data_IF_358671422736
#
_entry.id   IF_358671422736
#
_cell.length_a   1.000
_cell.length_b   1.000
_cell.length_c   1.000
_cell.angle_alpha   90.00
_cell.angle_beta   90.00
_cell.angle_gamma   90.00
#
_symmetry.space_group_name_H-M   'P 1'
#
loop_
_entity.id
_entity.type
_entity.pdbx_description
1 polymer ?
#
# COMPACT_ATOMS: atom_id res chain seq x y z
N UNK A 1 -6.65 8.61 7.74
CA UNK A 1 -6.72 7.26 7.79
C UNK A 1 -6.13 6.57 6.47
N UNK A 2 -6.87 6.10 5.51
CA UNK A 2 -6.29 5.74 4.06
C UNK A 2 -5.02 5.75 3.47
N UNK A 3 -4.16 6.87 3.59
CA UNK A 3 -2.83 7.42 3.19
C UNK A 3 -2.19 6.26 4.64
N UNK A 4 -2.33 5.99 5.87
CA UNK A 4 -1.71 5.98 6.72
C UNK A 4 -1.73 4.18 6.87
N UNK A 5 -2.95 3.70 6.71
CA UNK A 5 -3.10 2.37 6.41
C UNK A 5 -2.47 1.54 5.32
N UNK A 6 -2.61 2.90 3.87
CA UNK A 6 -1.27 2.13 3.20
C UNK A 6 -0.01 2.26 3.19
N UNK A 7 0.47 3.27 4.02
CA UNK A 7 1.32 3.19 3.92
C UNK A 7 2.09 2.41 5.17
N UNK A 8 1.52 2.39 6.27
CA UNK A 8 1.49 0.57 7.29
C UNK A 8 2.03 -0.24 6.37
N UNK A 9 0.87 -1.13 5.81
CA UNK A 9 0.58 -1.95 4.76
C UNK A 9 2.10 -2.38 3.83
N UNK A 10 2.78 -0.90 3.16
CA UNK A 10 3.43 -1.08 2.41
C UNK A 10 4.59 -1.23 3.19
N UNK A 11 4.76 -0.88 4.42
CA UNK A 11 6.45 -0.99 5.14
C UNK A 11 6.30 -2.09 5.68
N UNK A 12 5.08 -2.84 6.28
CA UNK A 12 5.17 -4.28 6.75
C UNK A 12 5.21 -5.44 5.72
N UNK A 13 4.37 -4.74 4.21
CA UNK A 13 4.87 -5.86 3.18
C UNK A 13 6.70 -6.21 2.43
N UNK A 14 7.26 -5.05 2.67
CA UNK A 14 8.49 -4.89 2.11
C UNK A 14 9.31 -5.59 3.75
N UNK A 15 8.93 -4.86 4.58
CA UNK A 15 9.58 -5.92 5.94
C UNK A 15 9.02 -7.30 6.60
N UNK A 16 7.90 -7.75 5.75
CA UNK A 16 7.19 -8.85 5.98
C UNK A 16 8.22 -10.21 6.95
N UNK A 17 9.58 -10.31 6.46
CA UNK A 17 10.48 -11.02 6.68
C UNK A 17 10.72 -10.96 7.94
N UNK A 18 11.24 -9.86 8.28
CA UNK A 18 11.58 -9.31 9.47
C UNK A 18 10.94 -9.49 10.47
N UNK A 19 10.00 -8.64 10.19
CA UNK A 19 8.10 -8.76 11.05
C UNK A 19 7.56 -10.28 11.10
N UNK A 20 7.87 -11.10 10.47
CA UNK A 20 7.24 -12.61 10.56
C UNK A 20 5.67 -12.58 10.27
N UNK A 21 5.89 -11.43 9.38
CA UNK A 21 4.13 -11.31 9.05
C UNK A 21 3.98 -11.90 7.11
N UNK A 22 2.78 -12.99 7.03
CA UNK A 22 2.34 -13.29 5.97
C UNK A 22 1.60 -12.52 4.86
N UNK A 23 2.08 -12.77 4.00
CA UNK A 23 0.68 -12.24 2.90
C UNK A 23 -0.08 -12.65 2.02
N UNK A 24 -1.32 -13.32 2.21
CA UNK A 24 -1.59 -14.31 1.13
C UNK A 24 -1.26 -13.71 -0.46
N UNK A 25 -1.73 -14.78 -1.37
CA UNK A 25 -0.86 -14.74 -3.04
C UNK A 25 -1.51 -13.37 -3.69
N UNK A 26 -2.96 -13.38 -3.34
CA UNK A 26 -3.94 -12.19 -4.03
C UNK A 26 -3.40 -10.86 -3.21
N UNK A 27 -2.86 -10.78 -2.18
CA UNK A 27 -2.73 -9.82 -1.59
C UNK A 27 -1.21 -9.16 -2.23
N UNK A 28 -0.46 -10.03 -1.93
CA UNK A 28 0.79 -9.80 -2.26
C UNK A 28 0.84 -9.18 -4.12
N UNK A 29 -0.26 -10.12 -4.90
CA UNK A 29 -0.28 -9.60 -6.20
C UNK A 29 -0.40 -8.57 -6.46
N UNK A 30 -1.51 -7.78 -5.46
CA UNK A 30 -2.74 -6.69 -5.36
C UNK A 30 -1.35 -5.29 -5.05
N UNK A 31 -0.64 -5.82 -3.73
CA UNK A 31 0.17 -4.81 -3.26
C UNK A 31 1.25 -4.37 -4.11
N UNK A 32 2.08 -5.67 -4.93
CA UNK A 32 3.25 -5.44 -5.83
C UNK A 32 2.46 -4.74 -7.29
N UNK A 33 1.53 -4.57 -7.68
CA UNK A 33 0.54 -4.01 -8.22
C UNK A 33 0.42 -2.29 -8.13
N UNK A 34 0.38 -2.01 -7.40
CA UNK A 34 0.28 -0.54 -6.82
C UNK A 34 1.16 0.05 -6.09
N UNK A 35 2.61 -0.52 -5.65
CA UNK A 35 3.50 0.25 -5.11
C UNK A 35 4.36 0.65 -5.96
N UNK A 36 4.28 0.63 -7.46
CA UNK A 36 5.11 1.58 -8.29
C UNK A 36 3.80 2.36 -8.57
N UNK A 37 2.82 2.63 -8.45
CA UNK A 37 1.64 3.46 -8.77
C UNK A 37 1.61 4.67 -7.61
N UNK A 38 2.48 4.20 -6.11
CA UNK A 38 2.19 4.95 -5.57
C UNK A 38 3.66 6.05 -4.58
N UNK A 39 4.78 4.83 -5.49
CA UNK A 39 5.93 5.61 -5.73
C UNK A 39 6.37 6.86 -6.24
N UNK A 40 5.39 6.22 -7.58
CA UNK A 40 5.70 7.50 -8.61
C UNK A 40 4.21 8.29 -8.52
N UNK A 41 3.92 8.27 -7.78
CA UNK A 41 2.71 9.60 -7.68
C UNK A 41 1.91 9.29 -8.41
N UNK A 42 1.59 8.48 -8.65
CA UNK A 42 0.51 8.52 -10.20
C UNK A 42 -1.41 8.80 -9.63
N UNK A 43 -1.29 8.14 -7.93
CA UNK A 43 -2.43 7.91 -7.47
C UNK A 43 -3.43 8.86 -7.15
N UNK A 44 -4.42 9.70 -7.62
CA UNK A 44 -4.91 10.50 -7.35
C UNK A 44 -6.15 10.44 -6.70
N UNK A 45 -6.58 10.42 -5.32
CA UNK A 45 -8.07 10.51 -4.43
C UNK A 45 -8.95 11.34 -5.29
N UNK A 46 -9.72 11.08 -5.40
CA UNK A 46 -11.15 11.55 -5.97
C UNK A 46 -11.68 12.10 -4.29
N UNK A 47 -11.92 13.23 -4.40
CA UNK A 47 -12.26 13.95 -2.95
C UNK A 47 -14.00 14.79 -3.37
N UNK A 48 -14.42 14.61 -2.50
CA UNK A 48 -16.16 15.11 -2.53
C UNK A 48 -16.43 16.43 -2.91
N UNK A 49 -15.26 16.92 -1.10
CA UNK A 49 -15.13 18.37 -0.53
C UNK A 49 -13.53 17.78 -0.61
N UNK A 50 -12.74 19.49 -1.14
CA UNK A 50 -11.35 19.62 -1.22
C UNK A 50 -11.50 20.35 0.34
N UNK A 51 -10.93 19.90 0.88
CA UNK A 51 -10.35 20.83 2.83
C UNK A 51 -10.04 22.78 2.02
#
# INVERSE_FOLDING_TARGET
>A
LVKQLHLYCLNTFIQSRALSVEFPEMMSEVIAAQLPKILAGMVKPLLFHKK
#
